data_IF_667636799000
#
_entry.id   IF_667636799000
#
_cell.length_a   1.000
_cell.length_b   1.000
_cell.length_c   1.000
_cell.angle_alpha   90.00
_cell.angle_beta   90.00
_cell.angle_gamma   90.00
#
_symmetry.space_group_name_H-M   'P 1'
#
loop_
_entity.id
_entity.type
_entity.pdbx_description
1 polymer ?
#
# COMPACT_ATOMS: atom_id res chain seq x y z
N UNK A 1 -5.12 -32.94 11.80
CA UNK A 1 -6.13 -32.07 11.05
C UNK A 1 -6.09 -31.07 10.92
N UNK A 2 -6.65 -30.97 9.41
CA UNK A 2 -6.27 -29.68 8.64
C UNK A 2 -7.78 -29.04 8.83
N UNK A 3 -7.18 -27.65 9.39
CA UNK A 3 -8.50 -26.86 9.34
C UNK A 3 -9.06 -25.93 8.20
N UNK A 4 -9.63 -26.41 7.24
CA UNK A 4 -10.67 -25.85 6.22
C UNK A 4 -11.38 -24.68 6.13
N UNK A 5 -10.78 -23.60 7.19
CA UNK A 5 -11.82 -22.97 7.24
C UNK A 5 -11.66 -21.28 6.41
N UNK A 6 -11.60 -21.88 4.90
CA UNK A 6 -11.57 -20.58 3.70
C UNK A 6 -12.71 -20.52 3.40
N UNK A 7 -13.45 -20.17 3.68
CA UNK A 7 -14.95 -19.51 3.37
C UNK A 7 -15.55 -18.59 3.44
N UNK A 8 -14.65 -17.41 4.01
CA UNK A 8 -14.72 -16.22 3.91
C UNK A 8 -14.81 -15.16 2.62
N UNK A 9 -15.73 -14.77 1.86
CA UNK A 9 -16.32 -14.29 1.10
C UNK A 9 -17.29 -14.97 -0.07
N UNK A 10 -18.41 -15.03 0.04
CA UNK A 10 -19.46 -15.72 -0.50
C UNK A 10 -18.91 -16.17 -2.33
N UNK A 11 -18.98 -17.59 -2.84
CA UNK A 11 -19.01 -17.80 -4.01
C UNK A 11 -19.46 -17.58 -4.97
N UNK A 12 -20.42 -16.25 -4.76
CA UNK A 12 -21.04 -15.88 -5.67
C UNK A 12 -20.65 -14.03 -6.11
N UNK A 13 -19.85 -13.58 -6.47
CA UNK A 13 -18.65 -12.30 -7.13
C UNK A 13 -18.63 -12.76 -8.17
N UNK A 14 -19.40 -13.62 -8.55
CA UNK A 14 -20.09 -13.30 -10.49
C UNK A 14 -19.95 -11.72 -10.81
N UNK A 15 -19.04 -10.88 -11.01
CA UNK A 15 -18.86 -9.77 -11.34
C UNK A 15 -17.84 -9.26 -11.68
N UNK A 16 -16.96 -10.15 -12.89
CA UNK A 16 -16.09 -9.69 -13.45
C UNK A 16 -16.03 -8.41 -14.47
N UNK A 17 -16.89 -7.66 -14.26
CA UNK A 17 -17.55 -6.38 -14.73
C UNK A 17 -16.07 -5.87 -14.77
N UNK A 18 -15.31 -6.21 -15.55
CA UNK A 18 -13.75 -5.69 -15.46
C UNK A 18 -14.19 -3.92 -16.61
N UNK A 19 -13.53 -3.09 -16.31
CA UNK A 19 -13.28 -1.87 -16.66
C UNK A 19 -12.19 -1.56 -17.38
N UNK A 20 -11.63 -2.66 -18.98
CA UNK A 20 -10.91 -1.81 -19.46
C UNK A 20 -10.73 -0.87 -20.44
N UNK A 21 -9.52 0.18 -20.40
CA UNK A 21 -9.28 1.04 -21.28
C UNK A 21 -9.34 2.23 -20.17
N UNK A 22 -9.64 2.05 -18.56
CA UNK A 22 -9.67 3.41 -18.16
C UNK A 22 -8.03 3.12 -17.60
N UNK A 23 -7.47 4.38 -17.08
CA UNK A 23 -6.28 4.82 -16.63
C UNK A 23 -6.25 4.68 -14.96
N UNK A 24 -5.25 4.22 -14.50
CA UNK A 24 -5.05 4.30 -12.97
C UNK A 24 -3.87 4.98 -12.68
N UNK A 25 -3.48 5.68 -12.19
CA UNK A 25 -1.84 6.15 -11.64
C UNK A 25 -1.98 5.96 -9.79
N UNK A 26 -1.78 5.58 -9.63
CA UNK A 26 -1.24 5.14 -7.60
C UNK A 26 0.03 5.67 -7.42
N UNK A 27 0.07 7.35 -6.85
CA UNK A 27 1.39 8.11 -6.41
C UNK A 27 1.60 7.43 -5.02
N UNK A 28 2.20 6.99 -4.47
CA UNK A 28 2.83 6.73 -3.36
C UNK A 28 3.74 7.61 -2.88
N UNK A 29 3.85 8.37 -2.38
CA UNK A 29 4.98 9.24 -1.40
C UNK A 29 5.10 9.11 -0.41
N UNK A 30 6.60 8.67 -0.21
CA UNK A 30 7.18 7.74 1.32
C UNK A 30 7.30 8.95 2.75
N UNK A 31 6.62 8.50 3.80
CA UNK A 31 6.50 9.19 4.97
C UNK A 31 6.04 10.71 4.76
N UNK A 32 4.85 10.88 3.85
CA UNK A 32 4.25 11.91 3.46
C UNK A 32 3.02 12.02 4.37
N UNK A 33 3.03 13.56 5.43
CA UNK A 33 2.34 13.10 6.58
C UNK A 33 1.02 14.01 6.17
N UNK A 34 -0.31 13.50 6.67
CA UNK A 34 -1.39 14.84 5.73
C UNK A 34 -1.05 15.83 6.16
N UNK A 35 -0.60 16.65 6.73
CA UNK A 35 -0.22 18.54 7.08
C UNK A 35 0.44 18.85 6.16
N UNK A 36 1.16 17.83 5.68
CA UNK A 36 2.17 18.25 4.47
C UNK A 36 1.25 18.69 3.38
N UNK A 37 0.30 18.46 3.61
CA UNK A 37 -0.99 18.42 2.21
C UNK A 37 -2.26 19.25 2.48
N UNK A 38 -2.84 19.12 3.62
CA UNK A 38 -3.99 19.63 3.78
C UNK A 38 -4.19 20.75 5.13
N UNK A 39 -2.45 21.33 5.26
CA UNK A 39 -2.87 22.56 6.77
C UNK A 39 -3.09 24.00 6.34
N UNK A 40 -3.68 24.06 7.33
CA UNK A 40 -4.08 25.73 7.04
C UNK A 40 -3.36 26.80 7.03
N UNK A 41 -1.99 26.32 7.38
CA UNK A 41 -0.65 26.95 7.18
C UNK A 41 -0.54 27.37 5.93
N UNK A 42 -0.87 28.48 5.23
CA UNK A 42 -0.43 28.99 3.87
C UNK A 42 1.18 28.98 3.46
N UNK A 43 2.13 28.08 4.30
CA UNK A 43 3.34 27.74 4.12
C UNK A 43 3.59 26.40 3.32
N UNK A 44 2.72 25.53 4.29
CA UNK A 44 2.60 23.77 3.77
C UNK A 44 1.93 24.25 2.42
N UNK A 45 0.40 24.97 2.47
CA UNK A 45 -0.25 25.11 1.42
C UNK A 45 0.37 25.70 -0.43
N UNK A 46 1.46 26.51 0.44
CA UNK A 46 2.23 26.85 -0.69
C UNK A 46 3.56 26.09 -1.67
N UNK A 47 3.70 24.46 -1.12
CA UNK A 47 4.38 23.83 -1.10
C UNK A 47 4.10 22.91 -2.11
N UNK A 48 2.45 22.50 -2.18
CA UNK A 48 1.59 21.71 -3.02
C UNK A 48 0.91 22.33 -3.85
N UNK A 49 1.02 23.42 -4.46
CA UNK A 49 0.14 24.03 -4.80
C UNK A 49 -1.35 23.89 -6.09
N UNK A 50 -0.49 23.10 -6.67
CA UNK A 50 -1.33 22.17 -7.73
C UNK A 50 -2.56 21.22 -7.14
N UNK A 51 -1.69 20.42 -6.30
CA UNK A 51 -2.62 19.49 -5.76
C UNK A 51 -3.72 19.98 -4.79
N UNK A 52 -3.15 20.88 -3.73
CA UNK A 52 -4.07 21.75 -3.26
C UNK A 52 -5.06 22.37 -3.99
N UNK A 53 -4.68 23.13 -4.76
CA UNK A 53 -5.59 24.16 -5.72
C UNK A 53 -6.64 22.70 -6.19
N UNK A 54 -6.12 21.57 -7.11
CA UNK A 54 -6.80 20.47 -7.56
C UNK A 54 -8.01 19.65 -7.15
N UNK A 55 -7.44 19.25 -5.49
CA UNK A 55 -8.33 18.92 -4.47
C UNK A 55 -9.39 19.50 -3.78
N UNK A 56 -9.79 21.21 -4.29
CA UNK A 56 -10.86 21.62 -3.58
C UNK A 56 -11.35 22.38 -4.96
N UNK A 57 -11.43 21.54 -5.85
CA UNK A 57 -11.96 21.67 -7.12
C UNK A 57 -11.39 23.08 -8.59
N UNK A 58 -10.43 23.71 -8.53
CA UNK A 58 -9.71 25.09 -8.55
C UNK A 58 -8.70 24.39 -9.80
N UNK A 59 -8.58 23.60 -10.07
CA UNK A 59 -7.23 22.93 -11.46
C UNK A 59 -7.30 23.85 -11.99
N UNK A 60 -6.05 24.22 -12.30
CA UNK A 60 -5.84 25.01 -13.74
C UNK A 60 -6.14 24.21 -14.85
N UNK A 61 -5.71 22.98 -14.53
CA UNK A 61 -5.99 21.76 -15.71
C UNK A 61 -7.32 21.58 -16.11
N UNK A 62 -7.53 21.50 -16.75
CA UNK A 62 -9.30 21.30 -17.70
C UNK A 62 -8.85 19.21 -17.49
N UNK A 63 -10.52 18.61 -17.36
CA UNK A 63 -10.14 17.27 -17.59
C UNK A 63 -10.34 16.31 -15.75
N UNK A 64 -10.31 17.03 -15.02
CA UNK A 64 -10.47 17.04 -13.51
C UNK A 64 -11.89 17.21 -13.22
N UNK A 65 -12.97 16.31 -13.67
CA UNK A 65 -14.28 16.34 -13.19
C UNK A 65 -14.62 15.87 -11.26
N UNK A 66 -13.76 14.51 -11.08
CA UNK A 66 -14.17 14.27 -9.38
C UNK A 66 -12.55 14.38 -8.74
N UNK A 67 -12.68 15.11 -7.82
CA UNK A 67 -12.41 14.97 -6.67
C UNK A 67 -12.51 14.47 -5.02
N UNK A 68 -11.34 14.31 -4.86
CA UNK A 68 -11.79 14.46 -3.01
C UNK A 68 -10.47 13.77 -2.67
N UNK A 69 -10.98 13.97 -0.64
CA UNK A 69 -9.55 14.17 0.18
C UNK A 69 -10.31 13.60 1.20
N UNK A 70 -9.07 12.67 1.98
CA UNK A 70 -9.52 11.79 3.41
C UNK A 70 -8.14 11.94 3.86
N UNK A 71 -8.38 12.01 5.35
CA UNK A 71 -7.08 10.84 5.87
C UNK A 71 -7.06 9.97 5.84
N UNK A 72 -6.13 9.07 5.67
CA UNK A 72 -5.89 7.67 6.01
C UNK A 72 -5.72 7.27 7.07
N UNK A 73 -5.34 6.62 8.09
CA UNK A 73 -5.25 6.12 9.41
C UNK A 73 -4.42 4.67 8.77
N UNK A 74 -3.63 5.16 9.27
CA UNK A 74 -2.16 4.03 9.20
C UNK A 74 -1.99 3.63 10.39
N UNK A 75 -1.61 2.09 11.08
CA UNK A 75 -1.81 1.66 12.40
C UNK A 75 -0.20 1.16 12.36
N UNK A 76 0.10 1.36 13.68
CA UNK A 76 1.57 0.62 13.73
C UNK A 76 2.11 -0.75 13.42
N UNK A 77 3.34 -0.94 12.99
CA UNK A 77 4.15 -0.50 13.15
C UNK A 77 3.86 0.40 11.62
N UNK A 78 4.32 1.75 11.33
CA UNK A 78 4.36 2.60 10.29
C UNK A 78 5.65 2.19 9.43
N UNK A 79 5.84 1.05 9.42
CA UNK A 79 7.50 0.88 8.80
C UNK A 79 6.84 0.39 6.69
N UNK A 80 7.67 0.81 6.14
CA UNK A 80 7.12 0.72 4.84
C UNK A 80 6.52 -0.23 4.04
N UNK A 81 7.36 -1.45 4.28
CA UNK A 81 6.99 -3.16 3.78
C UNK A 81 5.40 -3.34 4.37
N UNK A 82 5.57 -3.16 5.88
CA UNK A 82 3.98 -3.56 6.53
C UNK A 82 3.01 -3.04 5.83
N UNK A 83 2.88 -1.72 5.41
CA UNK A 83 2.15 -0.30 4.98
C UNK A 83 1.83 -0.85 3.76
N UNK A 84 2.79 -1.36 2.85
CA UNK A 84 2.90 -1.38 1.82
C UNK A 84 1.72 -2.67 1.12
N UNK A 85 2.08 -3.61 2.60
CA UNK A 85 0.74 -4.68 2.40
C UNK A 85 -0.22 -4.49 2.53
N UNK A 86 -0.37 -3.47 3.89
CA UNK A 86 -1.77 -3.23 4.29
C UNK A 86 -2.45 -2.55 2.88
N UNK A 87 -1.89 -1.50 2.27
CA UNK A 87 -2.50 -0.93 1.43
C UNK A 87 -2.85 -2.03 0.22
N UNK A 88 -2.28 -3.22 -0.05
CA UNK A 88 -2.52 -3.66 -1.52
C UNK A 88 -3.02 -5.06 -1.30
N UNK A 89 -3.27 -5.04 0.64
CA UNK A 89 -4.22 -6.30 0.84
C UNK A 89 -5.63 -6.23 1.45
N UNK A 90 -5.45 -4.68 1.50
CA UNK A 90 -6.75 -4.76 2.87
C UNK A 90 -6.72 -5.00 4.03
N UNK A 91 -5.24 -5.40 4.38
CA UNK A 91 -5.12 -6.06 5.65
C UNK A 91 -4.08 -5.67 6.41
N UNK A 92 -4.53 -5.71 7.96
CA UNK A 92 -3.13 -5.24 8.97
C UNK A 92 -2.41 -6.19 9.24
N UNK A 93 -0.79 -6.10 8.62
CA UNK A 93 -0.15 -7.30 8.59
C UNK A 93 0.40 -7.75 10.22
N UNK A 94 -0.06 -8.85 11.12
CA UNK A 94 0.14 -9.55 11.92
C UNK A 94 1.74 -9.25 12.46
N UNK A 95 1.76 -9.86 14.02
CA UNK A 95 3.44 -9.42 14.00
C UNK A 95 4.54 -10.41 13.69
N UNK A 96 4.17 -11.81 13.28
CA UNK A 96 4.92 -12.59 12.90
C UNK A 96 4.76 -12.28 11.25
N UNK A 97 3.77 -11.91 10.63
CA UNK A 97 3.61 -11.47 9.24
C UNK A 97 4.91 -10.39 8.53
N UNK A 98 5.17 -9.91 9.69
CA UNK A 98 6.22 -8.55 9.70
C UNK A 98 7.75 -8.73 9.80
N UNK A 99 7.33 -9.53 10.85
CA UNK A 99 8.88 -10.47 10.53
C UNK A 99 9.70 -11.54 9.39
N UNK A 100 8.34 -12.78 9.17
CA UNK A 100 8.81 -13.26 8.15
C UNK A 100 8.82 -12.49 6.76
N UNK A 101 8.57 -11.50 6.38
CA UNK A 101 8.01 -10.59 5.60
C UNK A 101 9.52 -9.71 5.13
N UNK A 102 10.10 -9.86 6.09
CA UNK A 102 11.78 -9.18 6.23
C UNK A 102 12.58 -10.15 6.03
N UNK A 103 12.60 -11.31 6.04
CA UNK A 103 13.07 -12.34 5.33
C UNK A 103 12.39 -13.29 4.01
N UNK A 104 11.26 -13.02 3.82
CA UNK A 104 10.88 -13.33 3.15
C UNK A 104 10.97 -12.48 1.50
N UNK A 105 11.39 -14.07 0.20
CA UNK A 105 11.49 -13.03 -1.17
C UNK A 105 10.95 -12.68 -1.97
N UNK A 106 9.22 -13.04 -1.86
CA UNK A 106 8.33 -12.79 -1.95
C UNK A 106 6.89 -12.58 -1.10
N UNK A 107 6.16 -11.80 -1.38
CA UNK A 107 4.89 -11.82 -0.77
C UNK A 107 3.85 -12.91 -1.23
N UNK A 108 3.53 -13.99 -0.32
CA UNK A 108 2.74 -14.77 -0.84
C UNK A 108 1.38 -15.03 -0.55
N UNK A 109 0.90 -13.44 -0.22
CA UNK A 109 -0.94 -12.98 0.15
C UNK A 109 -1.56 -13.10 -1.12
N UNK A 110 -2.75 -13.28 -1.50
CA UNK A 110 -3.86 -12.36 -2.30
C UNK A 110 -3.77 -10.40 -2.13
N UNK A 111 -3.52 -9.79 -3.05
CA UNK A 111 -3.30 -8.86 -3.13
C UNK A 111 -3.41 -7.80 -4.67
N UNK A 112 -4.18 -6.34 -4.52
CA UNK A 112 -4.52 -5.52 -5.81
C UNK A 112 -3.90 -5.88 -6.39
N UNK A 113 -2.75 -6.12 -6.90
CA UNK A 113 -1.32 -5.99 -7.68
C UNK A 113 -1.51 -7.53 -8.55
N UNK A 114 -1.67 -8.87 -7.41
CA UNK A 114 -1.62 -9.94 -8.07
C UNK A 114 -3.26 -10.03 -8.87
N UNK A 115 -4.34 -9.27 -8.42
CA UNK A 115 -5.75 -9.18 -8.43
C UNK A 115 -5.77 -8.64 -10.35
N UNK A 116 -5.21 -7.59 -10.48
CA UNK A 116 -4.92 -6.93 -11.86
C UNK A 116 -4.24 -7.52 -12.75
N UNK A 117 -3.08 -8.08 -12.12
CA UNK A 117 -2.24 -9.50 -13.51
C UNK A 117 -2.76 -10.41 -13.33
N UNK A 118 -3.69 -10.73 -12.62
CA UNK A 118 -4.77 -12.68 -13.07
C UNK A 118 -6.01 -11.57 -13.78
N UNK A 119 -6.29 -10.66 -13.83
CA UNK A 119 -7.10 -9.92 -14.79
C UNK A 119 -6.64 -9.43 -15.91
N UNK A 120 -5.48 -9.66 -16.23
CA UNK A 120 -4.58 -9.23 -17.27
C UNK A 120 -4.83 -7.44 -17.74
N UNK A 121 -4.56 -7.03 -16.55
CA UNK A 121 -4.10 -5.64 -16.55
C UNK A 121 -2.41 -5.48 -16.77
N UNK A 122 -2.17 -4.50 -17.64
CA UNK A 122 -1.01 -4.16 -17.71
C UNK A 122 -0.29 -2.88 -17.24
N UNK A 123 0.07 -3.87 -15.57
CA UNK A 123 0.35 -3.05 -14.62
C UNK A 123 1.98 -2.84 -14.55
N UNK A 124 2.70 -1.40 -14.58
CA UNK A 124 3.72 -0.88 -14.40
C UNK A 124 4.24 -0.59 -13.25
N UNK A 125 5.28 -0.66 -12.93
CA UNK A 125 5.81 0.00 -11.72
C UNK A 125 7.43 0.47 -11.61
N UNK A 126 7.39 1.90 -10.77
CA UNK A 126 8.37 2.17 -10.81
C UNK A 126 8.58 2.81 -9.48
N UNK A 127 10.30 2.35 -8.89
CA UNK A 127 10.43 2.96 -7.17
C UNK A 127 11.20 2.14 -6.97
N UNK A 128 11.45 1.52 -5.66
CA UNK A 128 12.36 0.77 -5.02
C UNK A 128 11.85 -1.01 -5.17
N UNK A 129 13.02 -2.03 -4.67
CA UNK A 129 12.87 -3.33 -4.85
C UNK A 129 12.07 -4.06 -4.13
N UNK A 130 11.51 -3.20 -2.95
CA UNK A 130 10.30 -3.88 -2.04
C UNK A 130 9.26 -4.02 -2.62
N UNK A 131 8.95 -3.47 -3.67
CA UNK A 131 7.61 -3.96 -4.91
C UNK A 131 7.96 -4.85 -5.17
N UNK A 132 9.11 -4.81 -5.81
CA UNK A 132 9.63 -5.53 -7.03
C UNK A 132 9.78 -7.03 -6.18
N UNK A 133 10.25 -7.38 -5.06
CA UNK A 133 10.28 -8.48 -4.09
C UNK A 133 8.89 -8.95 -4.37
N UNK A 134 7.94 -8.28 -3.67
CA UNK A 134 6.83 -8.30 -2.66
C UNK A 134 5.74 -9.12 -3.88
N UNK A 135 5.65 -8.31 -5.40
CA UNK A 135 5.07 -8.56 -6.61
C UNK A 135 5.55 -9.55 -7.22
N UNK A 136 6.98 -10.03 -7.11
CA UNK A 136 7.30 -10.62 -7.94
C UNK A 136 6.44 -11.62 -9.31
N UNK A 137 6.49 -11.25 -10.90
CA UNK A 137 6.05 -11.91 -11.83
C UNK A 137 4.34 -11.08 -12.14
N UNK A 138 3.94 -10.42 -11.30
CA UNK A 138 2.57 -9.62 -11.32
C UNK A 138 2.90 -8.39 -11.95
N UNK A 139 4.44 -7.62 -12.29
CA UNK A 139 4.26 -6.20 -13.28
C UNK A 139 4.62 -6.48 -14.95
N UNK A 140 4.04 -6.13 -15.86
CA UNK A 140 3.73 -6.11 -17.16
C UNK A 140 5.57 -5.32 -17.61
N UNK A 141 6.04 -4.32 -16.72
CA UNK A 141 6.80 -3.73 -16.59
C UNK A 141 7.42 -3.43 -15.50
N UNK A 142 9.01 -3.39 -15.08
CA UNK A 142 9.37 -2.65 -13.37
C UNK A 142 10.76 -2.19 -13.09
N UNK A 143 10.93 -1.15 -12.18
CA UNK A 143 11.89 -0.86 -12.42
C UNK A 143 12.33 -0.58 -11.20
N UNK A 144 12.44 -1.54 -10.16
CA UNK A 144 12.68 -0.87 -8.94
C UNK A 144 14.55 -0.60 -8.42
N UNK A 145 14.82 0.27 -7.99
CA UNK A 145 16.13 0.59 -6.96
C UNK A 145 16.58 0.06 -5.95
N UNK A 146 17.77 -0.41 -5.25
CA UNK A 146 17.64 -0.40 -3.74
C UNK A 146 17.71 0.32 -3.08
N UNK A 147 16.53 0.56 -2.04
CA UNK A 147 15.96 1.01 -1.11
C UNK A 147 16.78 1.33 0.16
N UNK A 148 18.35 0.64 0.55
CA UNK A 148 18.77 0.54 1.94
C UNK A 148 19.67 2.02 1.82
N UNK A 149 19.87 2.82 0.53
CA UNK A 149 20.44 3.93 1.48
C UNK A 149 19.78 4.65 1.76
N UNK A 150 19.26 5.55 2.54
CA UNK A 150 18.65 6.53 3.16
C UNK A 150 19.37 7.79 2.98
N UNK A 151 20.37 8.05 2.24
CA UNK A 151 21.42 9.37 2.36
C UNK A 151 21.34 9.48 0.93
N UNK A 152 20.56 8.77 0.27
CA UNK A 152 20.18 9.67 -1.12
C UNK A 152 18.84 10.15 -1.42
N UNK A 153 18.10 10.98 -1.91
CA UNK A 153 17.23 11.06 -1.97
C UNK A 153 16.50 11.72 -3.11
N UNK A 154 17.49 11.00 -4.02
CA UNK A 154 17.36 12.08 -5.61
C UNK A 154 17.39 10.79 -6.56
N UNK A 155 17.94 9.65 -6.64
CA UNK A 155 18.38 8.61 -7.42
C UNK A 155 17.01 7.69 -7.36
N UNK A 156 16.65 7.36 -6.70
CA UNK A 156 15.75 7.16 -6.92
C UNK A 156 14.14 7.79 -7.42
N UNK A 157 14.18 8.67 -7.21
CA UNK A 157 13.08 9.68 -7.13
C UNK A 157 13.45 9.87 -8.82
N UNK A 158 14.83 10.24 -9.08
CA UNK A 158 14.47 10.97 -10.17
C UNK A 158 14.64 9.36 -11.45
N UNK A 159 14.84 8.06 -10.94
CA UNK A 159 14.55 7.25 -11.61
C UNK A 159 13.11 7.04 -11.93
N UNK A 160 12.07 7.42 -10.89
CA UNK A 160 10.77 6.96 -11.02
C UNK A 160 10.40 8.20 -12.34
N UNK A 161 10.73 9.08 -12.02
CA UNK A 161 10.71 10.61 -12.79
C UNK A 161 10.70 10.48 -14.35
N UNK A 162 12.25 9.85 -14.58
CA UNK A 162 12.29 9.52 -15.95
C UNK A 162 11.53 8.58 -16.64
N UNK A 163 11.24 7.28 -15.87
CA UNK A 163 10.24 6.50 -16.34
C UNK A 163 8.88 6.71 -16.80
N UNK A 164 7.98 7.65 -15.80
CA UNK A 164 7.04 8.16 -15.45
C UNK A 164 6.87 9.22 -17.17
N UNK A 165 8.11 9.92 -17.36
CA UNK A 165 7.92 10.35 -18.72
C UNK A 165 7.55 9.66 -19.93
N UNK A 166 8.25 8.09 -19.71
CA UNK A 166 8.36 7.21 -20.77
C UNK A 166 6.25 6.82 -20.63
N UNK A 167 6.72 6.61 -19.46
CA UNK A 167 5.20 5.91 -19.53
C UNK A 167 3.60 7.03 -20.04
N UNK A 168 3.86 8.43 -19.90
CA UNK A 168 3.19 8.96 -19.92
C UNK A 168 3.25 9.54 -21.49
N UNK A 169 4.57 9.19 -22.18
CA UNK A 169 4.53 9.41 -23.75
C UNK A 169 3.79 7.95 -24.48
N UNK A 170 3.51 6.97 -23.32
CA UNK A 170 3.41 5.79 -24.32
C UNK A 170 2.14 5.29 -23.56
N UNK A 171 1.11 6.14 -22.92
CA UNK A 171 -0.18 6.09 -22.05
C UNK A 171 -1.04 4.67 -22.76
N UNK A 172 -0.85 4.18 -23.83
CA UNK A 172 -1.58 2.88 -24.36
C UNK A 172 -1.09 1.86 -23.83
N UNK A 173 0.44 1.75 -23.43
CA UNK A 173 1.07 0.59 -22.99
C UNK A 173 0.83 -0.04 -21.73
N UNK A 174 -0.12 0.56 -20.85
CA UNK A 174 -0.59 0.51 -19.61
C UNK A 174 -1.68 0.73 -18.67
N UNK A 175 -2.20 -0.10 -18.14
CA UNK A 175 -3.55 0.08 -17.54
C UNK A 175 -3.54 0.87 -16.02
N UNK A 176 -2.25 -0.19 -15.45
CA UNK A 176 -2.21 0.51 -14.11
C UNK A 176 -0.89 1.05 -14.14
N UNK A 177 -0.26 2.07 -13.43
CA UNK A 177 0.69 2.41 -13.46
C UNK A 177 1.18 3.26 -11.49
N UNK A 178 1.58 2.57 -10.90
CA UNK A 178 2.55 2.48 -9.90
C UNK A 178 3.96 3.32 -9.66
N UNK A 179 3.84 4.40 -9.04
CA UNK A 179 4.87 4.68 -8.68
C UNK A 179 5.45 5.14 -7.12
N UNK A 180 6.47 5.07 -7.15
CA UNK A 180 6.72 4.86 -5.51
C UNK A 180 8.00 5.79 -5.57
N UNK A 181 7.71 6.86 -4.67
CA UNK A 181 8.87 8.23 -4.09
C UNK A 181 9.23 7.97 -2.64
N UNK A 182 10.79 7.98 -2.94
CA UNK A 182 11.36 7.79 -1.40
C UNK A 182 11.98 8.84 -0.53
N UNK A 183 12.38 9.99 -1.93
CA UNK A 183 13.38 11.19 -1.31
C UNK A 183 12.39 11.80 -0.21
N UNK A 184 11.29 12.02 0.08
CA UNK A 184 10.92 12.38 1.23
C UNK A 184 11.29 11.81 2.61
N UNK A 185 10.70 10.80 2.52
CA UNK A 185 11.02 9.90 4.11
C UNK A 185 12.59 9.72 4.34
N UNK A 186 13.09 9.69 3.22
CA UNK A 186 14.83 9.55 3.17
C UNK A 186 15.10 11.28 3.63
N UNK A 187 14.70 12.75 3.50
CA UNK A 187 15.19 13.68 3.90
C UNK A 187 14.49 13.51 5.34
N UNK A 188 13.30 12.55 5.80
CA UNK A 188 12.87 12.83 6.74
C UNK A 188 13.57 12.30 7.90
N UNK A 189 14.43 11.09 7.44
CA UNK A 189 15.44 10.27 8.51
C UNK A 189 16.54 11.04 8.77
N UNK A 190 17.38 11.77 7.69
CA UNK A 190 18.38 12.85 7.65
C UNK A 190 18.08 13.69 8.27
N UNK A 191 17.57 14.50 8.29
CA UNK A 191 17.52 16.13 8.54
C UNK A 191 15.54 16.48 9.63
N UNK A 192 15.01 15.98 9.48
CA UNK A 192 13.64 16.05 9.90
C UNK A 192 12.74 16.75 9.14
N UNK A 193 11.12 16.12 9.40
CA UNK A 193 10.23 16.67 8.55
C UNK A 193 10.22 18.62 8.42
N UNK A 194 10.80 19.12 9.01
CA UNK A 194 10.84 20.82 8.92
C UNK A 194 12.33 21.12 8.54
N UNK A 195 13.21 20.09 7.99
CA UNK A 195 14.30 20.52 7.04
C UNK A 195 13.89 21.61 6.06
N UNK A 196 14.78 22.42 5.94
CA UNK A 196 15.20 23.20 4.56
C UNK A 196 14.72 22.53 3.00
N UNK A 197 14.89 21.56 3.25
CA UNK A 197 14.69 20.41 2.39
C UNK A 197 13.37 20.28 1.79
N UNK A 198 12.79 20.01 2.86
CA UNK A 198 11.25 19.17 2.50
C UNK A 198 10.32 20.04 1.46
N UNK A 199 10.28 21.70 1.36
CA UNK A 199 9.86 22.32 0.90
C UNK A 199 10.41 22.13 -1.03
N UNK A 200 11.31 22.39 -0.87
CA UNK A 200 11.89 21.64 -2.57
C UNK A 200 11.23 20.40 -2.86
N UNK A 201 11.40 19.30 -1.80
CA UNK A 201 10.74 18.16 -2.44
C UNK A 201 9.46 18.06 -2.45
N UNK A 202 8.50 18.56 -1.65
CA UNK A 202 7.07 18.50 -1.88
C UNK A 202 6.46 19.31 -3.25
N UNK A 203 7.48 20.67 -3.81
CA UNK A 203 6.91 21.23 -4.80
C UNK A 203 7.84 20.42 -6.20
N UNK A 204 8.55 19.24 -6.14
CA UNK A 204 8.87 18.27 -6.81
C UNK A 204 7.78 17.42 -7.28
N UNK A 205 7.52 16.91 -5.74
CA UNK A 205 6.11 16.12 -6.13
C UNK A 205 4.75 16.61 -6.88
N UNK A 206 4.68 17.99 -6.50
CA UNK A 206 3.48 18.67 -6.70
C UNK A 206 3.55 19.35 -8.41
N UNK A 207 4.71 19.29 -8.98
CA UNK A 207 5.36 19.21 -10.11
C UNK A 207 4.95 17.71 -10.90
N UNK A 208 5.39 16.63 -10.19
CA UNK A 208 5.06 15.16 -10.57
C UNK A 208 3.41 15.22 -10.95
N UNK A 209 2.39 15.55 -9.83
CA UNK A 209 1.30 15.38 -9.52
C UNK A 209 0.75 16.34 -10.94
N UNK A 210 0.90 17.24 -10.98
CA UNK A 210 0.67 17.99 -12.39
C UNK A 210 0.97 17.89 -13.64
N UNK A 211 2.34 16.91 -13.81
CA UNK A 211 2.25 16.51 -15.14
C UNK A 211 1.54 15.04 -15.01
N UNK A 212 1.29 14.42 -14.47
CA UNK A 212 0.48 12.91 -14.99
C UNK A 212 -1.16 13.66 -15.07
N UNK A 213 -1.87 14.66 -14.34
CA UNK A 213 -3.28 14.98 -14.43
C UNK A 213 -3.03 15.76 -16.58
N UNK A 214 -2.11 16.78 -16.69
CA UNK A 214 -1.92 17.13 -17.75
C UNK A 214 -1.44 16.09 -18.60
N UNK A 215 -0.78 14.87 -18.75
CA UNK A 215 -1.02 13.97 -19.71
C UNK A 215 -2.26 13.13 -19.95
N UNK A 216 -2.72 12.61 -18.48
CA UNK A 216 -4.06 12.19 -18.52
C UNK A 216 -5.39 12.92 -19.37
N UNK A 217 -5.64 14.51 -18.42
CA UNK A 217 -6.52 15.15 -19.34
C UNK A 217 -6.71 15.45 -21.10
N UNK A 218 -5.07 14.70 -21.22
CA UNK A 218 -5.49 15.00 -22.66
C UNK A 218 -5.54 13.73 -23.15
N UNK A 219 -5.84 12.88 -22.74
CA UNK A 219 -6.68 11.67 -23.51
C UNK A 219 -7.90 11.23 -23.33
N UNK A 220 -8.54 10.74 -24.35
CA UNK A 220 -10.04 10.45 -24.03
C UNK A 220 -10.57 9.25 -23.56
N UNK A 221 -9.98 8.81 -22.63
CA UNK A 221 -9.79 8.30 -21.43
C UNK A 221 -10.31 8.27 -19.95
N UNK A 222 -11.30 7.46 -19.98
CA UNK A 222 -12.01 7.67 -18.20
C UNK A 222 -10.03 7.49 -16.91
N UNK A 223 -9.93 8.06 -16.59
CA UNK A 223 -8.72 7.75 -15.45
C UNK A 223 -9.11 8.39 -13.93
N UNK A 224 -7.93 7.85 -13.04
CA UNK A 224 -7.80 7.56 -11.62
C UNK A 224 -6.60 8.36 -11.21
N UNK A 225 -6.15 9.29 -10.51
CA UNK A 225 -4.70 9.37 -9.83
C UNK A 225 -5.60 9.28 -8.21
N UNK A 226 -4.65 8.39 -7.61
CA UNK A 226 -4.47 7.82 -6.07
C UNK A 226 -2.92 8.90 -5.57
N UNK A 227 -3.16 10.12 -5.50
CA UNK A 227 -2.22 10.56 -4.67
C UNK A 227 -2.27 10.05 -2.85
N UNK A 228 -1.10 9.50 -2.13
CA UNK A 228 -1.39 9.09 -0.80
C UNK A 228 0.44 8.68 0.07
N UNK A 229 0.20 8.43 1.39
CA UNK A 229 1.47 7.85 1.72
C UNK A 229 0.99 6.42 2.19
N UNK A 230 2.15 5.65 2.48
CA UNK A 230 2.11 4.21 2.98
C UNK A 230 2.34 4.31 4.92
N UNK A 231 2.93 5.62 4.99
CA UNK A 231 2.75 6.12 6.92
C UNK A 231 3.63 7.73 6.15
N UNK A 232 2.70 8.54 7.83
CA UNK A 232 3.85 9.20 8.13
C UNK A 232 5.20 9.27 8.57
N UNK A 233 6.19 10.45 9.29
CA UNK A 233 7.04 10.48 9.85
C UNK A 233 6.95 11.35 11.35
N UNK A 234 7.64 10.94 12.11
CA UNK A 234 7.73 11.62 13.64
C UNK A 234 8.37 12.91 13.27
N UNK A 235 8.23 13.94 14.28
CA UNK A 235 8.75 15.38 14.28
C UNK A 235 10.35 15.24 14.23
N UNK A 236 10.69 14.09 14.75
CA UNK A 236 11.89 13.69 14.73
C UNK A 236 12.79 13.11 13.41
N UNK A 237 11.89 12.51 12.47
CA UNK A 237 12.30 12.55 11.20
C UNK A 237 12.30 10.70 10.97
N UNK A 238 12.34 10.29 11.83
CA UNK A 238 11.66 8.67 12.40
C UNK A 238 10.48 7.97 11.96
N UNK A 239 10.23 6.98 11.81
CA UNK A 239 8.75 6.04 12.14
C UNK A 239 8.45 5.15 12.76
N UNK A 240 7.50 4.01 12.25
CA UNK A 240 7.02 2.99 12.69
C UNK A 240 7.00 3.12 14.15
N UNK A 241 6.38 4.30 15.03
CA UNK A 241 5.37 4.20 16.13
C UNK A 241 4.39 4.53 15.75
N UNK A 242 3.72 5.35 16.88
CA UNK A 242 2.11 5.38 16.76
C UNK A 242 1.66 6.86 16.73
N UNK A 243 2.07 7.76 16.65
CA UNK A 243 2.25 9.45 16.59
C UNK A 243 1.34 9.77 15.47
N UNK A 244 0.34 10.83 15.48
CA UNK A 244 -0.34 11.32 15.01
C UNK A 244 0.31 11.40 14.01
N UNK A 245 1.74 12.01 13.84
CA UNK A 245 2.23 12.62 12.93
C UNK A 245 2.69 11.80 11.73
N UNK A 246 2.77 10.15 12.41
CA UNK A 246 3.13 9.05 11.64
C UNK A 246 1.72 8.44 11.13
N UNK A 247 0.98 8.29 11.83
CA UNK A 247 -0.82 7.45 11.38
C UNK A 247 -1.62 7.93 10.91
N UNK A 248 -1.19 8.96 10.39
CA UNK A 248 -2.24 9.82 9.68
C UNK A 248 -1.60 10.43 7.90
N UNK A 249 -1.88 10.14 6.94
CA UNK A 249 -1.44 10.08 5.94
C UNK A 249 -2.82 10.99 4.69
N UNK A 250 -1.81 11.96 3.60
CA UNK A 250 -3.19 12.34 2.92
C UNK A 250 -3.61 11.37 1.92
N UNK A 251 -5.03 11.24 1.38
CA UNK A 251 -5.38 10.63 0.52
C UNK A 251 -5.97 11.72 -0.35
N UNK A 252 -5.46 11.74 -2.15
CA UNK A 252 -6.26 12.97 -2.56
C UNK A 252 -6.57 11.81 -3.92
N UNK A 253 -7.88 12.76 -4.69
CA UNK A 253 -8.15 11.27 -5.32
C UNK A 253 -8.86 12.33 -6.31
N UNK A 254 -8.19 12.20 -7.95
CA UNK A 254 -8.01 13.35 -8.79
C UNK A 254 -8.94 12.58 -10.07
N UNK A 255 -9.55 12.82 -10.81
CA UNK A 255 -10.47 11.57 -11.49
C UNK A 255 -11.14 12.42 -12.70
N UNK A 256 -11.32 11.84 -13.90
CA UNK A 256 -12.28 12.27 -14.88
C UNK A 256 -13.44 12.12 -14.90
N UNK A 257 -13.92 11.64 -13.79
CA UNK A 257 -15.37 11.01 -13.47
C UNK A 257 -15.78 11.93 -12.90
N UNK A 258 -16.99 12.19 -12.40
CA UNK A 258 -17.95 12.39 -11.25
C UNK A 258 -17.67 11.71 -10.04
N UNK A 259 -17.72 12.12 -8.97
CA UNK A 259 -17.63 11.52 -7.17
C UNK A 259 -19.17 12.03 -7.03
N UNK A 260 -19.89 10.91 -6.28
CA UNK A 260 -21.26 11.14 -5.82
C UNK A 260 -21.41 12.25 -5.03
N UNK A 261 -20.57 12.86 -3.84
CA UNK A 261 -20.91 14.09 -3.53
C UNK A 261 -19.21 14.86 -3.36
N UNK A 262 -19.32 15.90 -4.16
CA UNK A 262 -18.41 16.79 -3.35
C UNK A 262 -18.29 17.27 -1.95
N UNK A 263 -17.40 16.92 -1.51
CA UNK A 263 -17.05 17.58 -0.01
C UNK A 263 -17.25 19.10 0.17
N UNK A 264 -17.43 19.49 0.80
CA UNK A 264 -17.82 20.99 1.28
C UNK A 264 -16.36 21.16 1.75
N UNK A 265 -15.78 22.46 1.52
CA UNK A 265 -14.20 22.56 2.01
C UNK A 265 -14.49 22.99 3.36
N UNK A 266 -15.51 23.31 4.14
CA UNK A 266 -15.54 23.69 5.44
C UNK A 266 -16.27 22.23 6.01
N UNK A 267 -16.75 21.40 5.37
CA UNK A 267 -16.55 19.66 6.67
C UNK A 267 -15.00 19.39 6.61
N UNK A 268 -14.70 18.82 7.87
CA UNK A 268 -14.09 18.17 8.10
C UNK A 268 -13.41 16.78 7.42
N UNK A 269 -12.59 16.49 6.85
CA UNK A 269 -11.89 15.50 5.85
C UNK A 269 -12.45 13.97 6.59
N UNK A 270 -13.13 13.24 5.84
CA UNK A 270 -13.69 12.12 6.39
C UNK A 270 -11.78 11.29 6.55
N UNK A 271 -12.23 10.61 7.95
CA UNK A 271 -11.18 9.51 8.07
C UNK A 271 -11.42 7.88 7.68
N UNK A 272 -10.35 7.75 6.66
CA UNK A 272 -10.63 6.53 6.40
C UNK A 272 -9.21 5.21 6.77
N UNK A 273 -9.65 4.15 6.85
CA UNK A 273 -8.50 3.45 7.38
C UNK A 273 -7.87 2.72 6.23
N UNK A 274 -6.19 2.28 6.51
CA UNK A 274 -5.78 1.91 5.14
C UNK A 274 -5.85 0.97 4.61
N UNK A 275 -6.64 0.02 5.21
CA UNK A 275 -7.40 -1.12 4.66
C UNK A 275 -8.27 -1.35 3.39
N UNK A 276 -8.89 -0.06 3.76
CA UNK A 276 -9.75 0.62 2.48
C UNK A 276 -9.31 1.16 1.56
N UNK A 277 -8.25 1.29 0.86
CA UNK A 277 -7.38 1.20 -0.19
C UNK A 277 -7.37 -0.33 -1.63
N UNK A 278 -7.57 -0.75 -1.12
CA UNK A 278 -6.89 -1.87 -1.91
C UNK A 278 -9.11 -1.89 -2.28
N UNK A 279 -9.70 -1.57 -1.69
CA UNK A 279 -11.56 -1.72 -2.14
C UNK A 279 -11.84 -0.41 -2.65
N UNK A 280 -10.98 0.35 -2.35
CA UNK A 280 -10.86 1.73 -3.46
C UNK A 280 -11.09 1.10 -4.86
N UNK A 281 -8.93 0.52 -4.90
CA UNK A 281 -8.64 0.18 -6.28
C UNK A 281 -9.63 -0.84 -7.24
N UNK A 282 -10.17 -1.48 -6.21
CA UNK A 282 -10.80 -2.57 -6.88
C UNK A 282 -12.10 -1.92 -7.12
N UNK A 283 -12.84 -1.14 -6.82
CA UNK A 283 -14.16 -0.76 -7.51
C UNK A 283 -14.09 0.09 -8.45
N UNK A 284 -12.63 0.76 -8.80
CA UNK A 284 -12.25 1.74 -10.03
C UNK A 284 -12.18 0.96 -11.53
N UNK A 285 -11.33 -0.01 -10.88
CA UNK A 285 -10.72 -1.21 -12.24
C UNK A 285 -12.05 -2.78 -12.43
N UNK A 286 -13.21 -2.36 -11.51
CA UNK A 286 -14.08 -3.49 -11.30
C UNK A 286 -13.53 -5.17 -11.33
N UNK A 287 -12.10 -5.19 -10.88
CA UNK A 287 -11.93 -6.73 -10.52
C UNK A 287 -12.50 -7.22 -9.00
N UNK A 288 -12.04 -8.37 -8.69
CA UNK A 288 -12.47 -8.73 -7.60
C UNK A 288 -11.47 -8.05 -6.31
N UNK A 289 -12.24 -7.64 -5.07
CA UNK A 289 -11.48 -7.51 -3.81
C UNK A 289 -10.33 -8.35 -3.37
N UNK A 290 -9.15 -8.18 -2.94
CA UNK A 290 -8.24 -8.98 -2.59
C UNK A 290 -8.82 -9.90 -1.38
N UNK A 291 -8.53 -11.22 -1.46
CA UNK A 291 -9.11 -12.51 -0.72
C UNK A 291 -8.94 -11.91 0.99
N UNK A 292 -10.27 -12.05 1.90
CA UNK A 292 -10.59 -11.32 3.67
C UNK A 292 -9.92 -9.87 3.24
N UNK A 293 -9.81 -8.99 2.72
CA UNK A 293 -9.87 -7.54 2.54
C UNK A 293 -10.81 -7.11 3.57
N UNK A 294 -10.15 -6.57 4.53
CA UNK A 294 -11.13 -5.56 5.32
C UNK A 294 -11.58 -4.21 5.21
N UNK A 295 -11.16 -3.80 3.66
CA UNK A 295 -11.26 -2.49 2.84
C UNK A 295 -12.60 -2.32 3.20
N UNK A 296 -13.22 -0.72 3.21
CA UNK A 296 -14.50 -0.78 3.10
C UNK A 296 -14.49 0.30 1.58
N UNK A 297 -15.36 0.99 0.76
CA UNK A 297 -15.46 1.80 -0.04
C UNK A 297 -16.57 2.95 0.93
N UNK A 298 -16.09 3.85 1.11
CA UNK A 298 -17.15 4.97 1.24
C UNK A 298 -17.76 5.48 -0.11
N UNK A 299 -19.73 5.68 1.31
CA UNK A 299 -20.34 5.85 0.30
C UNK A 299 -20.13 7.43 -0.73
N UNK A 300 -19.50 8.37 -0.39
CA UNK A 300 -19.10 9.41 -1.13
C UNK A 300 -18.46 8.73 -2.73
N UNK A 301 -17.64 7.77 -2.85
CA UNK A 301 -17.05 7.08 -3.78
C UNK A 301 -17.53 6.58 -4.69
N UNK A 302 -18.62 6.34 -4.18
CA UNK A 302 -19.88 5.39 -4.84
C UNK A 302 -19.83 5.39 -6.79
N UNK A 303 -19.41 6.71 -6.99
CA UNK A 303 -19.29 7.22 -8.14
C UNK A 303 -17.89 7.03 -9.17
N UNK A 304 -16.94 6.15 -8.34
CA UNK A 304 -15.55 5.89 -9.17
C UNK A 304 -15.87 4.51 -9.40
N UNK A 305 -17.10 3.65 -8.86
CA UNK A 305 -17.06 2.42 -9.22
C UNK A 305 -17.52 2.10 -10.70
N UNK A 306 -17.03 1.20 -11.29
CA UNK A 306 -17.35 0.91 -12.36
C UNK A 306 -18.61 -0.19 -12.78
N UNK A 307 -19.41 0.49 -13.43
CA UNK A 307 -20.41 -0.30 -14.82
C UNK A 307 -21.82 -0.71 -13.07
N UNK A 308 -22.27 -0.39 -12.05
CA UNK A 308 -23.06 -0.52 -11.53
C UNK A 308 -22.48 -1.44 -10.28
N UNK A 309 -21.05 -1.54 -10.08
CA UNK A 309 -20.53 -1.78 -9.10
C UNK A 309 -20.48 -1.17 -7.63
N UNK A 310 -20.79 -0.30 -7.88
CA UNK A 310 -20.87 0.57 -6.33
C UNK A 310 -21.71 0.06 -5.04
N UNK A 311 -23.44 -0.49 -5.56
CA UNK A 311 -23.97 -0.48 -4.41
C UNK A 311 -24.22 -2.17 -4.36
N UNK A 312 -23.63 -3.13 -4.97
CA UNK A 312 -23.48 -4.47 -4.39
C UNK A 312 -22.18 -4.92 -3.79
N UNK A 313 -21.05 -4.47 -4.15
CA UNK A 313 -19.36 -4.08 -3.63
C UNK A 313 -19.57 -3.29 -2.46
N UNK A 314 -20.07 -1.90 -2.42
CA UNK A 314 -20.60 -1.57 -0.96
C UNK A 314 -21.25 -2.37 0.22
N UNK A 315 -22.54 -3.19 -0.10
CA UNK A 315 -23.41 -3.83 0.71
C UNK A 315 -22.48 -5.10 0.64
N UNK A 316 -22.18 -6.05 -0.15
CA UNK A 316 -21.79 -7.33 0.60
C UNK A 316 -20.73 -6.78 1.36
N UNK A 317 -19.63 -6.37 0.81
CA UNK A 317 -18.35 -6.13 1.97
C UNK A 317 -18.69 -5.71 3.16
N UNK A 318 -19.82 -5.04 3.29
CA UNK A 318 -20.27 -4.61 4.24
C UNK A 318 -20.77 -5.43 5.45
N UNK A 319 -21.44 -6.37 4.72
CA UNK A 319 -22.43 -7.35 5.22
C UNK A 319 -21.60 -8.35 5.98
N UNK A 320 -20.27 -8.89 4.70
CA UNK A 320 -19.39 -9.61 5.40
C UNK A 320 -18.54 -9.44 7.11
N UNK A 321 -18.20 -7.99 6.65
CA UNK A 321 -17.69 -7.59 8.16
C UNK A 321 -18.49 -7.39 9.20
N UNK A 322 -19.50 -7.56 9.06
CA UNK A 322 -20.69 -7.26 10.63
C UNK A 322 -20.97 -8.61 10.94
N UNK A 323 -20.91 -9.55 9.61
CA UNK A 323 -21.04 -10.98 10.27
C UNK A 323 -19.84 -11.27 10.68
N UNK A 324 -18.95 -11.05 10.38
CA UNK A 324 -17.02 -11.41 10.76
C UNK A 324 -17.28 -11.07 12.14
N UNK A 325 -17.89 -9.40 12.70
CA UNK A 325 -17.75 -8.99 13.59
C UNK A 325 -18.88 -9.55 14.98
N UNK A 326 -19.82 -10.17 13.84
CA UNK A 326 -21.04 -10.95 15.42
C UNK A 326 -20.09 -12.10 15.71
N UNK A 327 -19.56 -12.72 14.60
CA UNK A 327 -18.58 -14.52 14.96
C UNK A 327 -17.85 -14.17 16.07
N UNK A 328 -16.44 -13.33 15.82
CA UNK A 328 -15.87 -12.95 17.02
C UNK A 328 -16.10 -12.52 18.36
N UNK A 329 -17.19 -11.93 18.52
CA UNK A 329 -18.10 -11.30 19.61
C UNK A 329 -18.74 -12.66 20.48
N UNK A 330 -18.79 -14.12 19.67
CA UNK A 330 -19.80 -14.49 20.47
C UNK A 330 -21.29 -14.25 20.48
N UNK A 331 -21.64 -12.91 19.80
CA UNK A 331 -22.68 -12.36 20.07
C UNK A 331 -24.18 -13.98 19.88
N UNK A 332 -25.13 -13.93 20.37
CA UNK A 332 -25.98 -15.12 20.56
C UNK A 332 -27.48 -14.67 19.71
N UNK A 333 -27.25 -13.43 19.11
CA UNK A 333 -28.24 -13.04 18.30
C UNK A 333 -27.60 -13.79 16.60
N UNK A 334 -28.46 -14.46 15.88
CA UNK A 334 -28.26 -15.09 14.94
C UNK A 334 -28.11 -13.35 13.88
N UNK A 335 -26.91 -13.62 13.08
CA UNK A 335 -26.79 -12.59 11.94
C UNK A 335 -27.76 -13.13 10.89
N UNK A 336 -28.97 -12.04 10.82
CA UNK A 336 -30.23 -12.09 9.67
C UNK A 336 -29.24 -11.18 8.55
N UNK A 337 -28.41 -11.54 7.70
CA UNK A 337 -28.53 -11.10 6.51
C UNK A 337 -28.99 -10.46 5.23
N UNK A 338 -30.35 -10.98 5.50
CA UNK A 338 -31.56 -10.77 4.46
C UNK A 338 -32.29 -9.19 5.43
N UNK A 339 -32.39 -9.20 6.39
CA UNK A 339 -32.67 -7.86 6.90
C UNK A 339 -31.69 -6.83 6.94
N UNK A 340 -30.67 -7.25 7.37
CA UNK A 340 -29.25 -6.18 7.29
C UNK A 340 -29.31 -5.89 5.86
N UNK A 341 -29.15 -6.73 4.74
CA UNK A 341 -29.28 -6.04 3.70
C UNK A 341 -30.24 -5.22 2.92
N UNK A 342 -31.68 -5.61 3.01
CA UNK A 342 -32.82 -4.86 3.33
C UNK A 342 -32.67 -3.74 3.75
N UNK A 343 -32.14 -2.99 4.62
CA UNK A 343 -31.64 -1.91 5.37
C UNK A 343 -30.17 -0.95 4.81
N UNK A 344 -30.04 -1.95 4.35
CA UNK A 344 -28.50 -1.38 3.76
C UNK A 344 -28.65 -0.77 2.06
N UNK A 345 -29.70 -1.51 1.41
CA UNK A 345 -30.39 -0.85 0.27
C UNK A 345 -31.35 0.79 0.82
N UNK A 346 -31.93 0.53 2.08
CA UNK A 346 -32.87 1.73 2.35
C UNK A 346 -31.76 2.74 2.60
N UNK A 347 -30.64 2.80 3.17
CA UNK A 347 -29.85 3.53 4.11
C UNK A 347 -27.96 3.12 4.27
N UNK A 348 -27.58 3.94 3.44
CA UNK A 348 -26.52 3.38 2.58
C UNK A 348 -25.09 4.02 3.56
N UNK A 349 -25.79 5.43 4.50
CA UNK A 349 -24.79 5.67 5.56
C UNK A 349 -25.05 5.26 6.53
N UNK A 350 -25.94 4.62 6.94
CA UNK A 350 -26.30 3.62 8.49
C UNK A 350 -25.48 2.56 8.09
N UNK A 351 -25.08 1.69 7.23
CA UNK A 351 -24.82 0.72 7.31
C UNK A 351 -22.82 0.90 6.98
N UNK A 352 -23.00 2.07 6.62
CA UNK A 352 -21.15 2.15 6.60
C UNK A 352 -20.79 2.92 7.56
N UNK A 353 -21.56 3.37 8.64
CA UNK A 353 -21.26 3.58 9.99
C UNK A 353 -21.13 2.17 11.01
N UNK A 354 -21.92 1.80 10.46
CA UNK A 354 -21.75 -0.08 11.08
C UNK A 354 -20.90 -0.57 11.42
N UNK A 355 -20.39 -1.28 9.82
CA UNK A 355 -19.65 -1.62 9.12
C UNK A 355 -18.13 -1.16 8.90
N UNK A 356 -17.71 0.52 9.50
CA UNK A 356 -16.73 0.73 9.85
C UNK A 356 -16.05 0.94 11.37
N UNK A 357 -17.28 0.67 12.49
CA UNK A 357 -17.24 0.48 13.90
C UNK A 357 -16.58 -0.98 14.03
N UNK A 358 -17.45 -2.09 12.98
CA UNK A 358 -17.06 -3.56 13.21
C UNK A 358 -15.39 -3.59 12.46
N UNK A 359 -15.13 -2.66 10.85
CA UNK A 359 -13.66 -2.96 10.65
C UNK A 359 -12.84 -2.23 11.29
N UNK A 360 -12.94 -1.09 12.52
CA UNK A 360 -12.10 -0.58 13.23
C UNK A 360 -11.65 -2.06 14.32
N UNK A 361 -12.36 -2.30 14.86
CA UNK A 361 -12.34 -3.39 15.75
C UNK A 361 -11.33 -4.68 15.28
N UNK A 362 -11.82 -4.92 14.53
CA UNK A 362 -11.01 -5.91 13.46
C UNK A 362 -9.93 -5.61 13.07
N UNK A 363 -9.30 -4.43 12.82
CA UNK A 363 -7.94 -3.75 12.56
C UNK A 363 -7.42 -3.65 14.14
N UNK A 364 -8.37 -3.29 15.22
CA UNK A 364 -7.31 -2.93 15.95
C UNK A 364 -6.73 -4.38 17.06
N UNK A 365 -7.77 -5.33 17.07
CA UNK A 365 -6.95 -6.51 17.42
C UNK A 365 -6.20 -7.37 16.10
N UNK A 366 -6.70 -6.68 15.25
CA UNK A 366 -5.41 -7.40 14.20
C UNK A 366 -3.69 -6.62 14.58
N UNK A 367 -3.88 -4.93 15.23
CA UNK A 367 -2.83 -4.34 15.30
C UNK A 367 -2.01 -4.74 16.79
N UNK A 368 -2.63 -5.21 17.50
CA UNK A 368 -2.49 -5.35 18.78
C UNK A 368 -1.51 -6.54 19.13
N UNK A 369 -0.15 -6.12 19.05
CA UNK A 369 0.68 -7.26 19.40
C UNK A 369 0.84 -7.56 20.43
N UNK A 370 0.52 -8.29 21.02
CA UNK A 370 0.55 -9.15 22.79
C UNK A 370 2.39 -9.28 23.26
N UNK A 371 2.31 -8.06 23.87
CA UNK A 371 3.40 -8.12 24.40
C UNK A 371 4.31 -9.82 24.95
N UNK A 372 3.71 -10.25 25.73
CA UNK A 372 3.84 -11.63 25.98
C UNK A 372 4.09 -12.81 24.71
N UNK A 373 3.13 -12.79 24.10
CA UNK A 373 3.70 -14.06 22.87
C UNK A 373 4.76 -13.43 22.15
N UNK A 374 5.02 -12.07 22.01
CA UNK A 374 5.97 -11.60 21.21
C UNK A 374 7.36 -11.92 21.98
N UNK A 375 7.38 -11.84 23.39
CA UNK A 375 8.63 -12.81 24.13
C UNK A 375 8.69 -13.86 24.44
N UNK A 376 7.65 -14.53 24.12
CA UNK A 376 7.87 -15.86 23.69
C UNK A 376 8.05 -16.34 22.84
N UNK A 377 7.89 -15.52 21.66
CA UNK A 377 8.37 -16.00 20.07
C UNK A 377 10.25 -15.21 19.93
N UNK A 378 10.56 -14.26 20.99
CA UNK A 378 11.79 -13.66 20.97
C UNK A 378 12.69 -14.75 21.59
N UNK A 379 11.89 -15.35 22.87
CA UNK A 379 12.43 -16.08 23.48
C UNK A 379 12.73 -17.46 22.93
N UNK A 380 11.67 -18.26 22.53
CA UNK A 380 12.25 -19.54 21.24
C UNK A 380 12.89 -19.03 21.01
N UNK A 381 13.01 -17.60 19.83
CA UNK A 381 14.11 -17.40 18.61
C UNK A 381 15.12 -18.00 19.34
N UNK A 382 15.33 -16.79 20.41
CA UNK A 382 16.25 -16.99 20.97
C UNK A 382 17.15 -18.51 21.37
N UNK A 383 16.30 -19.67 21.75
CA UNK A 383 16.14 -20.98 22.16
C UNK A 383 16.76 -21.32 21.41
N UNK A 384 16.12 -21.75 19.52
CA UNK A 384 16.18 -21.70 18.44
C UNK A 384 17.78 -21.67 18.27
N UNK A 385 18.00 -20.68 18.07
CA UNK A 385 19.58 -20.00 17.38
C UNK A 385 20.57 -20.52 18.49
N UNK A 386 20.00 -20.88 20.12
CA UNK A 386 21.24 -21.82 20.95
C UNK A 386 21.06 -22.92 20.39
N UNK A 387 20.04 -23.54 19.96
CA UNK A 387 20.46 -25.11 20.07
C UNK A 387 21.25 -25.63 18.47
N UNK A 388 20.55 -24.30 17.37
CA UNK A 388 21.79 -24.25 16.32
C UNK A 388 22.99 -23.90 16.60
N UNK A 389 23.65 -23.18 17.10
CA UNK A 389 25.24 -22.90 17.30
C UNK A 389 26.01 -23.58 17.41
N UNK A 390 25.38 -24.92 18.03
CA UNK A 390 26.70 -25.79 17.89
C UNK A 390 26.53 -26.73 16.30
N UNK A 391 26.05 -26.37 15.83
CA UNK A 391 25.69 -27.05 14.78
C UNK A 391 26.46 -26.07 12.98
N UNK A 392 26.30 -24.98 13.77
CA UNK A 392 26.89 -23.63 12.96
C UNK A 392 28.94 -23.64 13.77
N UNK A 393 28.79 -23.86 14.54
CA UNK A 393 30.28 -23.47 14.97
C UNK A 393 30.70 -25.24 14.69
N UNK A 394 30.07 -26.21 14.72
CA UNK A 394 31.09 -27.55 13.77
C UNK A 394 31.17 -27.31 12.23
N UNK A 395 30.09 -26.35 11.90
CA UNK A 395 30.18 -26.13 10.46
C UNK A 395 31.45 -25.56 10.10
N UNK A 396 31.60 -24.29 10.79
CA UNK A 396 32.69 -23.25 10.48
C UNK A 396 34.34 -24.17 10.72
N UNK A 397 34.04 -25.01 11.99
CA UNK A 397 35.06 -25.63 12.48
C UNK A 397 35.50 -26.84 11.27
N UNK A 398 34.88 -27.06 10.41
CA UNK A 398 35.19 -28.37 9.54
C UNK A 398 35.76 -27.07 8.28
N UNK A 399 35.09 -25.95 7.81
CA UNK A 399 35.78 -25.23 7.09
C UNK A 399 37.53 -25.11 7.29
N UNK A 400 37.56 -24.39 8.20
CA UNK A 400 38.89 -24.57 9.13
C UNK A 400 40.10 -25.75 8.59
N UNK A 401 39.22 -26.72 9.32
CA UNK A 401 39.85 -27.68 9.67
C UNK A 401 40.45 -28.50 7.91
N UNK A 402 39.53 -27.95 6.32
CA UNK A 402 39.80 -28.59 5.75
C UNK A 402 40.59 -27.23 4.65
N UNK A 403 41.21 -26.34 5.31
CA UNK A 403 42.43 -25.45 4.45
C UNK A 403 43.51 -25.90 4.82
N UNK A 404 43.93 -26.95 5.86
CA UNK A 404 45.53 -27.30 6.14
C UNK A 404 45.56 -28.90 5.59
N UNK A 405 45.84 -29.47 4.31
CA UNK A 405 46.36 -30.26 3.96
C UNK A 405 47.91 -29.95 3.28
N UNK A 406 48.93 -30.79 3.53
CA UNK A 406 49.92 -30.60 2.75
C UNK A 406 50.45 -30.46 0.99
N UNK A 407 50.54 -29.47 0.44
CA UNK A 407 50.83 -29.66 -0.90
C UNK A 407 52.03 -30.41 -1.07
N UNK A 408 52.09 -32.02 -1.34
CA UNK A 408 53.22 -32.39 -2.02
C UNK A 408 53.93 -31.75 -3.15
N UNK A 409 55.36 -31.22 -3.01
CA UNK A 409 55.43 -30.99 -4.48
C UNK A 409 55.81 -32.27 -4.80
N UNK A 410 55.35 -32.59 -6.31
CA UNK A 410 56.59 -33.78 -7.12
C UNK A 410 57.27 -33.15 -7.64
N UNK A 411 58.69 -32.69 -7.32
CA UNK A 411 59.86 -32.60 -8.79
C UNK A 411 60.12 -33.68 -9.22
N UNK A 412 60.03 -33.74 -10.86
CA UNK A 412 60.32 -34.32 -11.51
C UNK A 412 61.83 -33.91 -11.97
N UNK A 413 62.73 -34.15 -11.60
CA UNK A 413 63.86 -33.63 -11.67
C UNK A 413 64.87 -34.69 -12.91
N UNK A 414 65.76 -34.21 -13.79
CA UNK A 414 66.10 -34.79 -15.35
C UNK A 414 66.78 -36.40 -15.27
N UNK A 415 66.43 -36.93 -16.36
CA UNK A 415 67.25 -37.91 -17.60
C UNK A 415 68.47 -37.92 -17.17
N UNK A 416 69.60 -38.23 -16.96
CA UNK A 416 70.64 -39.32 -17.81
C UNK A 416 71.68 -40.27 -17.23
N UNK A 417 71.88 -41.24 -18.22
CA UNK A 417 73.25 -42.35 -18.25
C UNK A 417 73.24 -43.15 -16.78
N UNK A 418 73.27 -44.14 -16.66
CA UNK A 418 74.14 -45.65 -17.75
C UNK A 418 73.00 -46.52 -17.58
#
# INVERSE_FOLDING_TARGET
MSNQNNHYLSSDWHLDRRCFGRKTVLLLIDGMRQDMVFSSDRQSAAKMRFLDSARRGKSRIAGIRGNYSAVVKVQSPTVTLPRIKCLTTGRVPGFLDVLWNFFASELATDSIVRRWHSANFSVQFYGDDTWTRMFLGSFAMAQGLPSFFATDFYEVDKNVTENLREALNATSSWDVLILHYLGLDHIGHIEGPNSRLVPDKLAEMDAVVESIVTALSSQPVDWLLVVTSDHGMSDLGGHGGASPAETRTPLVLLSSVQLSSSLDPSIELPELEQTDMANLLTSWTGVQPPRASLGLLHPSLGGLACGGFSNSLLSNNWLDLLELEAELNSKSEAFNRSERSKRCAEDLNYCYSEARQAQQALVYASAEYSLPRMLIGLGLGCLCCLFRLPTLLQAVGMMTAKSNGPNEFQSADDRHFD
#
